data_IF_988012635740
#
_entry.id   IF_988012635740
#
_cell.length_a   1.000
_cell.length_b   1.000
_cell.length_c   1.000
_cell.angle_alpha   90.00
_cell.angle_beta   90.00
_cell.angle_gamma   90.00
#
_symmetry.space_group_name_H-M   'P 1'
#
loop_
_entity.id
_entity.type
_entity.pdbx_description
1 polymer ?
#
# COMPACT_ATOMS: atom_id res chain seq x y z
N UNK A 1 19.01 -1.42 -6.92
CA UNK A 1 18.73 -0.39 -6.77
C UNK A 1 19.35 1.43 -7.27
N UNK A 2 18.83 2.15 -7.36
CA UNK A 2 19.59 3.43 -7.58
C UNK A 2 19.36 4.58 -6.29
N UNK A 3 19.88 5.44 -6.22
CA UNK A 3 20.04 6.54 -5.48
C UNK A 3 18.37 6.55 -5.27
N UNK A 4 17.63 7.06 -6.21
CA UNK A 4 16.18 7.25 -6.22
C UNK A 4 15.20 6.46 -5.57
N UNK A 5 15.92 5.15 -5.24
CA UNK A 5 15.00 3.79 -4.92
C UNK A 5 14.81 4.21 -3.33
N UNK A 6 16.06 4.61 -2.86
CA UNK A 6 16.30 4.44 -1.44
C UNK A 6 14.93 5.29 -1.02
N UNK A 7 14.83 5.31 0.71
CA UNK A 7 14.32 6.48 1.42
C UNK A 7 14.59 8.03 0.82
N UNK A 8 12.97 8.46 1.01
CA UNK A 8 13.13 9.58 0.79
C UNK A 8 14.13 10.84 1.35
N UNK A 9 14.19 10.52 2.76
CA UNK A 9 14.46 11.82 3.74
C UNK A 9 16.06 12.17 3.68
N UNK A 10 16.99 10.72 3.13
CA UNK A 10 18.83 10.97 2.74
C UNK A 10 18.79 11.75 1.56
N UNK A 11 17.69 11.83 0.89
CA UNK A 11 17.48 13.27 -0.28
C UNK A 11 17.74 14.66 0.31
N UNK A 12 18.93 14.93 1.10
CA UNK A 12 18.90 16.10 1.28
C UNK A 12 20.28 16.64 1.25
N UNK A 13 20.78 18.24 1.35
CA UNK A 13 22.15 18.88 1.24
C UNK A 13 21.98 19.32 2.30
N UNK A 14 21.26 19.67 3.12
CA UNK A 14 21.31 20.13 4.84
C UNK A 14 21.78 19.05 5.47
N UNK A 15 23.30 19.34 6.45
CA UNK A 15 23.84 18.73 6.89
C UNK A 15 23.03 18.06 8.63
N UNK A 16 22.13 18.97 9.06
CA UNK A 16 21.16 19.33 10.52
C UNK A 16 19.89 18.88 9.58
N UNK A 17 19.65 18.25 8.89
CA UNK A 17 18.15 17.53 8.27
C UNK A 17 17.63 16.76 9.69
N UNK A 18 16.62 16.92 10.16
CA UNK A 18 16.20 16.95 11.19
C UNK A 18 15.61 14.74 10.82
N UNK A 19 15.26 14.60 9.72
CA UNK A 19 14.60 12.84 9.48
C UNK A 19 15.43 12.40 9.57
N UNK A 20 16.89 12.61 8.91
CA UNK A 20 18.02 12.12 8.67
C UNK A 20 18.93 11.33 10.56
N UNK A 21 18.64 12.77 10.50
CA UNK A 21 19.13 12.44 12.32
C UNK A 21 18.65 11.64 13.10
N UNK A 22 17.22 11.83 13.11
CA UNK A 22 16.34 10.82 13.23
C UNK A 22 16.34 9.38 13.08
N UNK A 23 16.13 8.88 11.58
CA UNK A 23 16.67 7.64 10.94
C UNK A 23 18.06 6.88 11.64
N UNK A 24 18.99 7.73 11.52
CA UNK A 24 19.88 7.06 12.12
C UNK A 24 20.34 7.02 13.68
N UNK A 25 19.71 7.41 14.04
CA UNK A 25 19.49 7.68 15.72
C UNK A 25 18.99 6.03 15.85
N UNK A 26 17.69 5.95 15.44
CA UNK A 26 16.43 4.73 15.48
C UNK A 26 17.12 3.77 15.15
N UNK A 27 18.09 3.70 13.99
CA UNK A 27 18.63 2.44 13.27
C UNK A 27 20.10 2.05 14.43
N UNK A 28 20.86 2.81 14.97
CA UNK A 28 21.35 2.37 15.90
C UNK A 28 20.77 2.37 17.15
N UNK A 29 19.89 2.21 17.60
CA UNK A 29 18.66 1.98 18.86
C UNK A 29 18.71 0.56 18.97
N UNK A 30 18.54 0.44 17.47
CA UNK A 30 18.16 -1.43 17.10
C UNK A 30 19.12 -1.90 17.06
N UNK A 31 20.38 -2.01 17.16
CA UNK A 31 21.14 -3.00 17.83
C UNK A 31 21.18 -3.04 19.21
N UNK A 32 20.36 -2.62 20.22
CA UNK A 32 19.82 -2.40 21.68
C UNK A 32 18.58 -3.67 21.71
N UNK A 33 17.52 -3.79 20.57
CA UNK A 33 16.90 -4.64 20.92
C UNK A 33 16.79 -5.83 21.39
N UNK A 34 15.97 -6.34 21.74
CA UNK A 34 15.88 -7.54 22.02
C UNK A 34 15.05 -8.47 20.65
N UNK A 35 14.86 -7.74 19.86
CA UNK A 35 14.21 -8.15 18.71
C UNK A 35 13.96 -7.51 17.97
N UNK A 36 14.00 -7.57 16.91
CA UNK A 36 13.58 -6.50 15.63
C UNK A 36 11.95 -6.95 15.13
N UNK A 37 10.70 -6.86 15.06
CA UNK A 37 9.06 -7.05 14.55
C UNK A 37 9.27 -6.31 13.43
N UNK A 38 8.88 -7.39 12.34
CA UNK A 38 8.53 -6.09 10.86
C UNK A 38 7.11 -6.88 10.21
N UNK A 39 6.08 -5.87 10.25
CA UNK A 39 5.14 -6.23 9.57
C UNK A 39 5.31 -6.54 7.87
N UNK A 40 6.15 -8.40 7.79
CA UNK A 40 6.26 -8.68 6.19
C UNK A 40 6.05 -10.20 6.75
N UNK A 41 6.28 -10.75 5.74
CA UNK A 41 6.71 -12.67 6.05
C UNK A 41 7.84 -13.20 4.73
N UNK A 42 8.05 -14.10 5.43
CA UNK A 42 9.67 -14.70 4.76
C UNK A 42 9.65 -14.62 3.41
N UNK A 43 8.57 -14.87 2.65
CA UNK A 43 8.67 -15.22 1.22
C UNK A 43 8.81 -13.21 0.57
N UNK A 44 8.41 -12.93 1.47
CA UNK A 44 8.69 -11.29 0.92
C UNK A 44 9.59 -10.54 1.38
N UNK A 45 10.55 -11.37 2.23
CA UNK A 45 11.63 -10.73 2.94
C UNK A 45 13.24 -10.36 2.36
N UNK A 46 12.85 -11.46 1.22
CA UNK A 46 14.22 -11.51 0.09
C UNK A 46 15.37 -11.44 1.07
N UNK A 47 16.34 -11.01 0.18
CA UNK A 47 17.85 -11.01 0.91
C UNK A 47 18.07 -9.87 1.95
N UNK A 48 17.36 -8.98 2.60
CA UNK A 48 17.24 -7.63 3.54
C UNK A 48 17.43 -7.94 4.73
N UNK A 49 16.30 -9.43 4.93
CA UNK A 49 16.44 -9.29 6.96
C UNK A 49 17.89 -10.44 7.08
N UNK A 50 18.65 -11.23 6.18
CA UNK A 50 19.75 -11.71 6.02
C UNK A 50 20.79 -10.85 6.59
N UNK A 51 20.62 -9.78 5.59
CA UNK A 51 21.93 -8.43 5.47
C UNK A 51 21.42 -7.29 7.07
N UNK A 52 19.93 -7.37 7.08
CA UNK A 52 20.00 -6.30 8.45
C UNK A 52 20.77 -7.25 9.89
N UNK A 53 20.51 -8.83 9.55
CA UNK A 53 21.29 -9.30 10.93
C UNK A 53 22.97 -9.77 10.75
N UNK A 54 23.01 -9.75 9.38
CA UNK A 54 24.45 -9.42 9.08
C UNK A 54 25.49 -8.07 9.52
N UNK A 55 24.37 -6.91 9.36
CA UNK A 55 24.52 -5.90 10.14
C UNK A 55 24.75 -5.70 11.61
N UNK A 56 24.84 -6.76 12.22
CA UNK A 56 24.30 -6.58 14.09
C UNK A 56 23.36 -6.35 14.05
N UNK A 57 22.03 -6.38 13.66
CA UNK A 57 20.95 -6.04 14.30
C UNK A 57 20.58 -7.68 14.99
N UNK A 58 19.42 -7.36 15.94
CA UNK A 58 19.53 -8.30 16.71
C UNK A 58 18.33 -9.18 16.00
N UNK A 59 17.74 -10.48 16.43
CA UNK A 59 16.88 -11.33 15.48
C UNK A 59 15.89 -10.22 14.99
N UNK A 60 15.54 -10.66 13.52
CA UNK A 60 14.51 -9.96 12.91
C UNK A 60 13.09 -11.00 12.39
N UNK A 61 11.86 -10.89 13.21
CA UNK A 61 11.10 -11.51 13.20
C UNK A 61 9.67 -10.72 12.03
N UNK A 62 9.96 -11.76 10.99
CA UNK A 62 8.77 -11.17 9.96
C UNK A 62 6.95 -11.87 10.47
N UNK A 63 6.06 -10.90 11.07
CA UNK A 63 5.24 -11.22 11.85
C UNK A 63 3.52 -10.84 10.81
N UNK A 64 4.08 -10.58 9.78
CA UNK A 64 2.56 -10.17 9.18
C UNK A 64 2.82 -11.23 8.07
N UNK A 65 1.78 -10.63 6.58
CA UNK A 65 0.75 -9.26 7.05
C UNK A 65 -0.32 -9.36 8.19
N UNK A 66 0.00 -8.41 8.54
CA UNK A 66 -1.11 -7.65 9.57
C UNK A 66 -2.56 -8.10 8.89
N UNK A 67 -2.75 -7.13 7.77
CA UNK A 67 -4.24 -7.94 7.40
C UNK A 67 -5.09 -8.90 7.45
N UNK A 68 -3.94 -9.99 7.47
CA UNK A 68 -4.44 -10.86 7.34
C UNK A 68 -5.09 -12.29 8.88
N UNK A 69 -3.74 -11.45 9.82
CA UNK A 69 -3.89 -11.93 11.36
C UNK A 69 -5.05 -11.35 12.18
N UNK A 70 -5.79 -9.51 11.53
CA UNK A 70 -6.70 -9.34 12.06
C UNK A 70 -7.98 -9.74 11.86
N UNK A 71 -8.11 -10.95 11.14
CA UNK A 71 -9.47 -11.53 10.72
C UNK A 71 -9.71 -12.51 11.40
N UNK A 72 -8.81 -13.37 11.89
CA UNK A 72 -9.46 -14.83 12.85
C UNK A 72 -9.51 -14.65 13.95
N UNK A 73 -9.58 -13.27 14.78
CA UNK A 73 -9.93 -13.10 15.98
C UNK A 73 -11.88 -12.74 15.68
N UNK A 74 -12.22 -13.10 16.62
CA UNK A 74 -14.12 -13.57 16.75
C UNK A 74 -13.98 -12.05 17.85
N UNK A 75 -15.08 -10.71 17.12
CA UNK A 75 -15.38 -9.68 17.62
C UNK A 75 -15.44 -10.06 18.87
N UNK A 76 -14.12 -9.53 20.06
CA UNK A 76 -15.00 -9.45 21.32
C UNK A 76 -15.07 -7.78 21.36
N UNK A 77 -15.56 -7.28 22.93
CA UNK A 77 -15.85 -6.46 23.13
C UNK A 77 -15.16 -5.27 23.62
N UNK A 78 -13.15 -5.98 23.29
CA UNK A 78 -12.01 -5.62 23.64
C UNK A 78 -11.28 -4.65 22.27
N UNK A 79 -11.92 -5.82 21.13
CA UNK A 79 -11.46 -5.43 20.04
C UNK A 79 -12.20 -4.16 19.14
N UNK A 80 -12.29 -3.19 20.06
CA UNK A 80 -12.70 -1.81 19.45
C UNK A 80 -11.87 -0.88 18.93
N UNK A 81 -10.63 -0.92 18.77
CA UNK A 81 -9.39 -0.66 17.76
C UNK A 81 -9.83 -0.34 16.48
N UNK A 82 -10.50 0.55 16.27
CA UNK A 82 -10.55 0.82 14.93
C UNK A 82 -9.43 1.34 13.59
N UNK A 83 -8.92 0.16 13.18
CA UNK A 83 -7.40 0.51 12.70
C UNK A 83 -7.07 1.36 11.19
N UNK A 84 -8.40 2.41 10.84
CA UNK A 84 -9.01 3.09 10.11
C UNK A 84 -8.47 4.60 11.12
N UNK A 85 -7.83 5.45 10.13
CA UNK A 85 -7.19 6.59 10.68
C UNK A 85 -8.39 7.59 10.32
N UNK A 86 -9.36 7.21 9.87
CA UNK A 86 -10.49 7.89 9.53
C UNK A 86 -11.89 7.40 9.84
N UNK A 87 -13.16 7.92 9.51
CA UNK A 87 -14.45 7.21 9.78
C UNK A 87 -14.68 6.70 8.19
N UNK A 88 -14.98 5.55 8.25
CA UNK A 88 -15.29 4.73 6.81
C UNK A 88 -16.83 4.96 6.57
N UNK A 89 -16.79 4.61 5.50
CA UNK A 89 -18.19 5.02 4.60
C UNK A 89 -18.91 3.78 3.68
N UNK A 90 -19.86 3.17 4.59
CA UNK A 90 -20.09 2.08 4.20
C UNK A 90 -20.44 2.10 2.63
N UNK A 91 -20.89 2.97 2.06
CA UNK A 91 -21.64 3.28 0.35
C UNK A 91 -20.27 2.99 -0.38
N UNK A 92 -19.25 2.65 -0.19
CA UNK A 92 -18.02 2.30 -1.07
C UNK A 92 -18.39 1.15 -1.00
N UNK A 93 -18.45 -0.07 -0.11
CA UNK A 93 -18.85 -1.28 -0.73
C UNK A 93 -20.09 -1.37 -1.50
N UNK A 94 -21.17 -1.11 -0.54
CA UNK A 94 -22.31 -0.78 -2.13
C UNK A 94 -22.43 -0.87 -3.11
N UNK A 95 -21.85 0.31 -3.56
CA UNK A 95 -21.35 1.23 -4.81
C UNK A 95 -20.80 0.15 -5.86
N UNK A 96 -19.53 -0.74 -5.00
CA UNK A 96 -18.59 -2.14 -5.98
C UNK A 96 -19.71 -3.24 -5.95
N UNK A 97 -20.64 -4.11 -5.27
CA UNK A 97 -21.87 -4.63 -5.43
C UNK A 97 -22.25 -4.76 -6.58
N UNK A 98 -22.20 -6.07 -7.01
CA UNK A 98 -22.64 -5.94 -8.92
C UNK A 98 -22.07 -4.91 -9.97
N UNK A 99 -20.77 -4.94 -9.63
CA UNK A 99 -20.46 -4.30 -10.76
C UNK A 99 -19.20 -5.41 -11.13
N UNK A 100 -18.74 -5.77 -12.51
CA UNK A 100 -18.22 -7.01 -13.36
C UNK A 100 -16.61 -7.26 -12.27
N UNK A 101 -16.21 -8.74 -12.09
CA UNK A 101 -15.14 -8.75 -11.65
C UNK A 101 -14.03 -8.04 -12.14
N UNK A 102 -12.87 -7.42 -11.70
CA UNK A 102 -11.84 -6.66 -11.83
C UNK A 102 -12.39 -5.61 -12.88
N UNK A 103 -13.55 -4.42 -13.07
CA UNK A 103 -13.71 -3.72 -14.01
C UNK A 103 -13.43 -2.31 -12.94
N UNK A 104 -13.02 -2.24 -11.81
CA UNK A 104 -13.09 -0.98 -11.21
C UNK A 104 -11.53 -0.97 -10.67
N UNK A 105 -11.57 0.49 -11.21
CA UNK A 105 -10.18 1.32 -10.14
C UNK A 105 -10.27 1.45 -8.94
N UNK A 106 -9.66 0.67 -8.30
CA UNK A 106 -9.49 1.68 -6.52
C UNK A 106 -8.77 3.01 -6.59
N UNK A 107 -8.63 4.02 -6.02
CA UNK A 107 -7.78 5.11 -5.83
C UNK A 107 -7.67 5.39 -4.48
N UNK A 108 -6.55 5.73 -3.81
CA UNK A 108 -6.30 5.83 -2.50
C UNK A 108 -4.54 6.03 -2.49
N UNK A 109 -4.55 7.50 -1.73
CA UNK A 109 -3.33 7.70 -1.78
C UNK A 109 -2.62 7.89 -0.43
N UNK A 110 -3.13 6.86 0.55
CA UNK A 110 -3.11 8.00 1.93
C UNK A 110 -3.63 8.65 3.01
N UNK A 111 -2.88 8.58 4.44
CA UNK A 111 -3.59 9.70 5.08
C UNK A 111 -2.45 10.69 5.11
N UNK A 112 -1.48 10.82 4.67
CA UNK A 112 -0.53 11.97 5.14
C UNK A 112 0.36 12.56 3.49
N UNK A 113 0.22 11.89 2.31
CA UNK A 113 0.25 12.10 1.51
C UNK A 113 -0.38 13.73 1.01
N UNK A 114 -0.02 14.56 0.54
CA UNK A 114 -0.50 15.88 -0.23
C UNK A 114 -0.15 16.14 -1.61
N UNK A 115 -1.09 16.45 -2.52
CA UNK A 115 -0.94 17.06 -3.87
C UNK A 115 -1.34 18.11 -4.16
N UNK A 116 -0.46 18.87 -5.44
CA UNK A 116 -0.74 20.00 -5.33
C UNK A 116 -2.26 20.07 -6.22
N UNK A 117 -2.71 20.96 -6.64
CA UNK A 117 -4.16 21.08 -7.45
C UNK A 117 -4.04 20.70 -9.12
N UNK A 118 -3.01 21.16 -9.42
CA UNK A 118 -2.81 20.80 -11.03
C UNK A 118 -2.43 19.08 -11.18
N UNK A 119 -1.66 18.40 -10.02
CA UNK A 119 -1.79 17.14 -10.04
C UNK A 119 -3.00 16.11 -9.74
N UNK A 120 -3.59 16.88 -8.69
CA UNK A 120 -5.49 16.74 -8.69
C UNK A 120 -5.87 16.41 -10.40
N UNK A 121 -5.99 17.64 -10.83
CA UNK A 121 -6.85 17.67 -12.08
C UNK A 121 -6.30 16.63 -13.00
N UNK A 122 -4.55 16.66 -12.95
CA UNK A 122 -4.24 15.07 -14.42
C UNK A 122 -4.84 14.33 -13.81
N UNK A 123 -5.06 13.82 -12.54
CA UNK A 123 -5.87 12.39 -12.08
C UNK A 123 -7.23 12.24 -12.41
N UNK A 124 -7.65 13.28 -12.31
CA UNK A 124 -9.03 13.62 -12.51
C UNK A 124 -9.32 13.18 -14.09
N UNK A 125 -8.72 14.16 -14.80
CA UNK A 125 -9.16 13.87 -16.19
C UNK A 125 -8.18 12.42 -16.91
N UNK A 126 -7.14 12.15 -16.12
CA UNK A 126 -6.69 10.22 -16.45
C UNK A 126 -7.61 9.64 -16.50
N UNK A 127 -8.13 9.56 -14.93
CA UNK A 127 -9.77 9.02 -14.78
C UNK A 127 -10.13 8.58 -16.08
N UNK A 128 -11.04 9.59 -15.88
CA UNK A 128 -12.13 10.16 -16.59
C UNK A 128 -11.70 9.52 -18.29
N UNK A 129 -10.51 10.11 -18.81
CA UNK A 129 -10.30 9.63 -19.88
C UNK A 129 -9.91 8.02 -20.62
N UNK A 130 -9.68 7.17 -18.95
CA UNK A 130 -9.28 5.26 -19.12
C UNK A 130 -10.38 4.81 -19.39
N UNK A 131 -11.46 5.56 -19.39
CA UNK A 131 -13.17 4.67 -19.46
C UNK A 131 -13.85 3.90 -18.34
N UNK A 132 -12.51 3.59 -17.56
CA UNK A 132 -12.96 2.79 -16.60
C UNK A 132 -14.04 3.51 -15.46
N UNK A 133 -14.28 2.29 -14.88
CA UNK A 133 -15.49 2.35 -13.38
C UNK A 133 -14.09 3.26 -12.73
N UNK A 134 -14.32 3.32 -11.37
CA UNK A 134 -13.54 3.83 -10.15
C UNK A 134 -13.70 4.16 -9.33
N UNK A 135 -13.39 4.84 -7.99
CA UNK A 135 -13.53 4.51 -6.62
C UNK A 135 -12.34 5.03 -6.01
N UNK A 136 -12.88 6.45 -5.85
CA UNK A 136 -11.29 7.26 -5.00
C UNK A 136 -11.64 7.78 -3.93
N UNK A 137 -10.51 7.77 -3.18
CA UNK A 137 -10.70 8.78 -1.76
C UNK A 137 -10.08 10.11 -1.80
N UNK A 138 -11.39 10.93 -1.62
CA UNK A 138 -10.56 12.06 -1.81
C UNK A 138 -10.72 12.59 -0.33
N UNK A 139 -9.84 12.98 0.53
CA UNK A 139 -9.60 13.54 2.10
C UNK A 139 -9.56 15.11 1.56
N UNK A 140 -10.37 16.41 2.82
CA UNK A 140 -10.11 17.07 2.48
C UNK A 140 -8.91 17.88 2.36
N UNK A 141 -8.23 17.47 3.05
CA UNK A 141 -6.46 18.32 3.37
C UNK A 141 -5.33 17.09 2.55
N UNK A 142 -6.76 16.70 1.46
CA UNK A 142 -5.46 16.19 0.27
C UNK A 142 -4.69 17.27 -0.64
N UNK A 143 -5.23 18.26 -0.80
CA UNK A 143 -4.84 19.22 -1.75
C UNK A 143 -4.07 20.42 -0.86
N UNK A 144 -2.34 20.56 -1.02
CA UNK A 144 -1.90 21.24 -0.48
C UNK A 144 -2.64 22.59 -0.19
N UNK A 145 -3.14 23.13 1.23
CA UNK A 145 -3.41 24.75 0.99
C UNK A 145 -4.55 25.11 0.66
N UNK A 146 -5.72 24.15 0.33
CA UNK A 146 -6.69 24.35 -0.49
C UNK A 146 -7.83 23.24 0.21
N UNK A 147 -8.78 23.35 -0.42
CA UNK A 147 -10.08 22.50 -0.47
C UNK A 147 -9.83 21.47 -2.16
N UNK A 148 -9.65 19.96 -1.60
CA UNK A 148 -9.63 19.06 -2.78
C UNK A 148 -10.68 19.42 -3.60
N UNK A 149 -11.08 20.30 -4.41
CA UNK A 149 -12.48 20.70 -5.12
C UNK A 149 -11.52 19.81 -6.63
N UNK A 150 -12.89 19.62 -6.96
CA UNK A 150 -12.56 18.68 -8.69
C UNK A 150 -13.47 19.33 -9.65
N UNK A 151 -13.15 19.38 -10.89
CA UNK A 151 -13.73 20.55 -11.79
C UNK A 151 -14.99 19.69 -12.32
N UNK A 152 -16.16 20.60 -12.16
CA UNK A 152 -17.47 20.70 -12.18
C UNK A 152 -17.84 19.41 -13.61
N UNK A 153 -16.96 20.03 -14.66
CA UNK A 153 -16.88 18.84 -15.81
C UNK A 153 -16.44 17.64 -16.09
N UNK A 154 -15.92 17.39 -15.09
CA UNK A 154 -15.05 15.84 -14.72
C UNK A 154 -15.91 14.92 -13.76
N UNK A 155 -17.13 16.22 -12.85
CA UNK A 155 -18.27 15.12 -12.19
C UNK A 155 -19.20 14.83 -13.38
N UNK A 156 -19.32 15.82 -14.33
CA UNK A 156 -20.38 15.64 -15.58
C UNK A 156 -20.00 14.12 -16.57
N UNK A 157 -18.48 14.24 -17.06
CA UNK A 157 -18.48 13.52 -17.77
C UNK A 157 -18.23 12.12 -16.95
N UNK A 158 -17.63 11.91 -15.59
CA UNK A 158 -17.40 10.26 -14.90
C UNK A 158 -19.05 9.95 -14.18
N UNK A 159 -19.89 11.15 -14.53
CA UNK A 159 -21.53 10.41 -13.70
C UNK A 159 -21.96 8.96 -13.93
N UNK A 160 -21.95 8.19 -13.21
CA UNK A 160 -22.52 6.63 -13.09
C UNK A 160 -21.15 5.67 -13.54
N UNK A 161 -20.51 6.24 -13.37
CA UNK A 161 -18.45 5.80 -13.51
C UNK A 161 -18.02 5.62 -12.24
N UNK A 162 -18.05 6.89 -11.43
CA UNK A 162 -17.06 7.34 -10.37
C UNK A 162 -18.05 7.09 -9.29
N UNK A 163 -16.94 6.66 -8.07
CA UNK A 163 -17.64 6.94 -6.87
C UNK A 163 -16.38 7.72 -6.16
N UNK A 164 -17.22 8.91 -5.27
CA UNK A 164 -15.67 9.63 -4.81
C UNK A 164 -16.14 9.84 -3.25
N UNK A 165 -15.59 9.30 -2.24
CA UNK A 165 -15.33 8.88 -0.60
C UNK A 165 -14.67 9.73 -0.24
N UNK A 166 -14.85 10.07 1.11
CA UNK A 166 -13.86 11.04 1.93
C UNK A 166 -12.50 9.60 2.45
N UNK A 167 -13.92 8.48 2.92
CA UNK A 167 -13.02 7.72 3.52
C UNK A 167 -13.87 5.96 2.86
N UNK A 168 -12.94 4.56 3.25
CA UNK A 168 -13.41 3.62 2.86
C UNK A 168 -12.60 2.86 3.63
N UNK A 169 -13.43 1.31 4.24
CA UNK A 169 -13.03 -0.11 4.55
C UNK A 169 -11.85 -0.20 2.97
N UNK A 170 -10.36 0.08 3.70
CA UNK A 170 -9.68 -0.11 2.61
C UNK A 170 -9.63 -1.55 2.05
N UNK A 171 -9.03 -2.44 3.06
CA UNK A 171 -9.23 -3.84 3.40
C UNK A 171 -10.09 -5.05 2.19
N UNK A 172 -11.46 -4.42 2.67
CA UNK A 172 -12.19 -5.24 2.45
C UNK A 172 -12.76 -4.40 0.66
N UNK A 173 -12.73 -3.07 0.72
CA UNK A 173 -12.42 -2.86 -1.11
C UNK A 173 -11.39 -3.40 -1.95
N UNK A 174 -10.31 -3.20 -1.31
CA UNK A 174 -9.37 -4.29 -2.24
C UNK A 174 -9.13 -5.85 -2.27
N UNK A 175 -10.33 -6.33 -1.03
CA UNK A 175 -10.51 -7.63 -1.00
C UNK A 175 -11.84 -7.97 -2.03
N UNK A 176 -12.40 -6.71 -2.48
CA UNK A 176 -13.94 -6.83 -3.29
C UNK A 176 -13.35 -7.52 -4.37
N UNK A 177 -14.48 -8.77 -5.12
CA UNK A 177 -13.62 -8.87 -6.73
C UNK A 177 -14.13 -8.32 -7.78
N UNK A 178 -14.56 -6.34 -7.62
CA UNK A 178 -14.91 -5.64 -8.25
C UNK A 178 -13.60 -5.14 -8.63
N UNK A 179 -12.73 -4.75 -8.03
CA UNK A 179 -11.63 -4.33 -7.98
C UNK A 179 -10.26 -5.29 -9.15
N UNK A 180 -9.78 -4.15 -9.69
CA UNK A 180 -8.87 -4.94 -10.70
C UNK A 180 -7.85 -4.14 -10.53
N UNK A 181 -7.49 -3.17 -10.12
CA UNK A 181 -6.42 -2.24 -10.10
C UNK A 181 -6.07 -1.02 -8.71
N UNK A 182 -5.40 -0.91 -8.20
CA UNK A 182 -5.41 -0.25 -7.08
C UNK A 182 -3.81 0.96 -7.68
N UNK A 183 -4.68 2.43 -7.86
CA UNK A 183 -3.74 3.63 -7.68
C UNK A 183 -2.91 4.10 -6.48
N UNK A 184 -2.53 4.21 -6.10
CA UNK A 184 -1.80 3.79 -4.50
C UNK A 184 -0.08 5.06 -4.79
N UNK A 185 -0.57 5.43 -3.74
CA UNK A 185 0.90 6.09 -2.81
C UNK A 185 2.25 5.33 -2.84
N UNK A 186 1.84 3.90 -2.70
CA UNK A 186 2.67 2.82 -2.35
C UNK A 186 3.54 2.89 -0.79
N UNK A 187 2.80 3.40 0.16
CA UNK A 187 3.07 3.58 1.52
C UNK A 187 3.02 1.51 1.92
N UNK A 188 3.75 1.22 2.59
CA UNK A 188 3.58 -0.11 3.26
C UNK A 188 2.57 -0.55 3.66
N UNK A 189 2.03 -0.09 4.43
CA UNK A 189 -0.14 -1.25 4.43
C UNK A 189 -0.55 -1.06 3.57
N UNK A 190 -0.94 -0.47 2.57
CA UNK A 190 -1.27 -0.23 1.61
C UNK A 190 -0.76 -1.29 0.52
N UNK A 191 0.79 -1.50 0.66
CA UNK A 191 1.19 -2.45 -0.68
C UNK A 191 1.09 -3.89 0.40
N UNK A 192 1.18 -4.41 1.57
CA UNK A 192 0.78 -5.16 1.85
C UNK A 192 -0.87 -5.83 1.73
N UNK A 193 -1.93 -4.87 2.12
CA UNK A 193 -3.51 -5.18 1.93
C UNK A 193 -3.68 -5.06 0.16
N UNK A 194 -3.01 -4.76 -0.58
CA UNK A 194 -2.70 -5.12 -1.94
C UNK A 194 -2.35 -6.04 -2.38
N UNK A 195 -1.54 -6.76 -1.96
CA UNK A 195 -0.73 -8.61 -1.95
C UNK A 195 -1.89 -9.43 -1.48
N UNK A 196 -2.20 -9.24 -0.05
CA UNK A 196 -3.29 -9.59 0.32
C UNK A 196 -4.19 -9.58 -0.62
N UNK A 197 -5.10 -8.41 -1.00
CA UNK A 197 -6.32 -8.90 -1.99
C UNK A 197 -5.77 -9.51 -3.15
N UNK A 198 -4.74 -9.58 -3.38
CA UNK A 198 -4.07 -9.84 -5.08
C UNK A 198 -4.48 -8.99 -6.15
N UNK A 199 -4.44 -7.76 -5.67
CA UNK A 199 -4.67 -6.56 -6.65
C UNK A 199 -3.47 -5.91 -7.16
N UNK A 200 -3.20 -5.95 -8.71
CA UNK A 200 -2.23 -5.07 -9.24
C UNK A 200 -2.01 -3.65 -8.63
N UNK A 201 -0.86 -2.55 -8.82
CA UNK A 201 -0.99 -1.64 -8.12
C UNK A 201 -0.15 -0.40 -10.04
N UNK A 202 -0.72 0.67 -9.43
CA UNK A 202 -0.14 1.73 -10.38
C UNK A 202 0.35 2.69 -9.01
N UNK A 203 1.83 2.96 -8.84
CA UNK A 203 2.33 3.36 -7.81
C UNK A 203 2.59 5.31 -8.27
N UNK A 204 1.88 6.23 -7.41
CA UNK A 204 2.97 7.40 -7.43
C UNK A 204 3.56 7.78 -6.52
N UNK A 205 4.55 7.28 -6.12
CA UNK A 205 5.77 6.82 -4.75
C UNK A 205 5.88 8.87 -4.48
N UNK A 206 5.30 9.49 -3.30
CA UNK A 206 5.78 10.90 -3.08
C UNK A 206 6.88 10.42 -1.75
N UNK A 207 6.86 10.30 -1.21
CA UNK A 207 7.78 10.59 0.23
C UNK A 207 8.35 9.45 0.93
N UNK A 208 9.33 9.28 1.77
CA UNK A 208 9.99 8.09 3.22
C UNK A 208 10.13 6.52 1.79
N UNK A 209 9.63 5.64 2.72
CA UNK A 209 10.20 4.70 1.83
C UNK A 209 9.16 4.38 0.45
N UNK A 210 8.22 4.96 0.20
CA UNK A 210 7.69 4.62 -0.84
C UNK A 210 7.97 4.57 -2.11
N UNK A 211 9.39 5.01 -2.79
CA UNK A 211 9.66 4.82 -3.97
C UNK A 211 10.57 3.93 -3.68
N UNK A 212 11.17 3.13 -2.32
CA UNK A 212 12.05 1.66 -2.34
C UNK A 212 10.30 0.93 -2.48
N UNK A 213 9.14 0.89 -1.63
CA UNK A 213 8.12 -0.05 -2.17
C UNK A 213 7.87 -0.18 -3.56
N UNK A 214 7.10 0.87 -3.96
CA UNK A 214 7.29 1.17 -5.89
C UNK A 214 8.47 0.38 -6.32
N UNK A 215 9.58 0.52 -6.16
CA UNK A 215 10.82 -0.06 -7.18
C UNK A 215 10.26 -1.74 -6.85
N UNK A 216 10.40 -1.65 -5.41
CA UNK A 216 9.95 -3.66 -5.61
C UNK A 216 8.35 -4.31 -6.31
N UNK A 217 7.59 -3.44 -6.17
CA UNK A 217 6.60 -3.59 -6.59
C UNK A 217 6.57 -3.78 -7.87
N UNK A 218 7.11 -2.98 -8.63
CA UNK A 218 7.49 -2.62 -10.17
C UNK A 218 8.49 -4.00 -10.71
N UNK A 219 9.27 -4.29 -9.94
CA UNK A 219 10.43 -4.64 -10.37
C UNK A 219 10.96 -6.12 -9.91
N UNK A 220 10.62 -6.16 -9.00
CA UNK A 220 11.22 -7.90 -7.68
C UNK A 220 9.75 -8.46 -7.40
N UNK A 221 8.86 -8.31 -7.72
CA UNK A 221 7.28 -8.77 -6.93
C UNK A 221 6.59 -8.84 -8.13
N UNK A 222 6.90 -7.52 -9.37
CA UNK A 222 6.35 -7.62 -10.64
C UNK A 222 4.60 -7.85 -10.81
N UNK A 223 4.25 -6.81 -10.16
CA UNK A 223 2.78 -6.38 -9.35
C UNK A 223 2.54 -5.14 -9.90
N UNK A 224 3.27 -4.29 -10.16
CA UNK A 224 2.79 -2.47 -10.11
C UNK A 224 3.93 -1.81 -11.05
N UNK A 225 3.14 -0.56 -11.77
CA UNK A 225 3.66 0.24 -12.85
C UNK A 225 4.02 1.37 -12.10
N UNK A 226 5.42 2.66 -12.28
CA UNK A 226 5.01 3.49 -11.59
C UNK A 226 5.02 4.78 -12.49
N UNK A 227 4.13 5.46 -12.06
CA UNK A 227 3.79 6.72 -12.30
C UNK A 227 4.46 7.94 -11.87
N UNK A 228 5.32 8.84 -13.03
CA UNK A 228 6.40 9.99 -12.64
C UNK A 228 5.86 11.17 -11.80
N UNK A 229 6.88 11.34 -11.03
CA UNK A 229 6.33 12.59 -10.00
C UNK A 229 5.34 13.54 -11.26
N UNK A 230 5.89 14.16 -12.18
CA UNK A 230 5.00 15.01 -13.08
C UNK A 230 3.96 14.33 -13.95
N UNK A 231 2.87 14.33 -13.36
CA UNK A 231 1.63 13.46 -13.37
C UNK A 231 0.83 14.16 -14.56
N UNK A 232 0.71 13.44 -15.42
CA UNK A 232 0.07 13.51 -16.84
C UNK A 232 -0.96 12.67 -17.23
N UNK A 233 -2.34 13.17 -16.93
CA UNK A 233 -3.52 12.50 -17.73
C UNK A 233 -3.68 11.76 -18.87
N UNK A 234 -2.92 11.74 -19.51
CA UNK A 234 -2.46 10.51 -20.67
C UNK A 234 -1.81 9.47 -20.54
N UNK A 235 -0.70 9.94 -19.22
CA UNK A 235 -0.22 8.75 -18.84
C UNK A 235 -1.12 7.63 -17.66
N UNK A 236 -1.39 8.69 -17.06
CA UNK A 236 -2.41 8.05 -16.14
C UNK A 236 -3.28 7.09 -16.94
N UNK A 237 -3.94 7.79 -17.50
CA UNK A 237 -5.25 7.18 -18.53
C UNK A 237 -4.37 5.44 -19.08
N UNK A 238 -3.46 5.88 -19.64
CA UNK A 238 -2.26 4.45 -20.30
C UNK A 238 -2.56 4.00 -19.72
N UNK A 239 -2.03 4.00 -18.19
CA UNK A 239 -1.42 2.91 -17.36
C UNK A 239 -2.43 2.32 -16.84
N UNK A 240 -3.30 3.11 -16.43
CA UNK A 240 -4.59 2.75 -16.01
C UNK A 240 -5.85 1.09 -17.31
N UNK A 241 -5.52 1.63 -18.75
CA UNK A 241 -5.71 0.63 -19.76
C UNK A 241 -5.06 -0.55 -20.08
N UNK A 242 -3.52 -0.27 -19.60
CA UNK A 242 -2.65 -1.54 -19.81
C UNK A 242 -2.63 -2.10 -18.40
N UNK A 243 -2.91 -1.46 -17.26
CA UNK A 243 -3.09 -2.77 -16.31
C UNK A 243 -4.06 -3.54 -16.01
N UNK A 244 -5.54 -2.99 -16.47
CA UNK A 244 -7.16 -3.30 -16.95
C UNK A 244 -6.93 -4.54 -17.27
N UNK A 245 -6.60 -3.88 -18.46
CA UNK A 245 -6.82 -4.77 -20.14
C UNK A 245 -5.68 -5.29 -20.99
N UNK A 246 -4.24 -4.22 -20.71
CA UNK A 246 -3.29 -5.23 -21.26
C UNK A 246 -2.22 -5.94 -20.93
N UNK A 247 -1.61 -6.75 -21.58
CA UNK A 247 -0.74 -7.97 -21.03
C UNK A 247 0.10 -7.64 -20.42
N UNK A 248 0.53 -6.71 -19.65
CA UNK A 248 1.23 -6.34 -18.38
C UNK A 248 0.50 -6.62 -17.51
N UNK A 249 -0.82 -6.26 -17.71
CA UNK A 249 -1.80 -6.12 -16.55
C UNK A 249 -2.22 -7.62 -16.28
N UNK A 250 -2.45 -8.51 -17.57
CA UNK A 250 -2.76 -9.95 -17.11
C UNK A 250 -1.38 -10.59 -16.15
N UNK A 251 -0.40 -10.12 -16.26
CA UNK A 251 0.54 -10.90 -15.91
C UNK A 251 0.52 -10.82 -14.67
N UNK A 252 0.47 -9.00 -13.88
CA UNK A 252 0.99 -8.66 -12.82
C UNK A 252 -0.67 -9.05 -12.19
N UNK A 253 -1.67 -9.28 -12.46
CA UNK A 253 -2.78 -9.85 -11.38
C UNK A 253 -2.38 -11.35 -11.22
N UNK A 254 -1.83 -11.72 -11.93
CA UNK A 254 -1.26 -13.30 -11.93
C UNK A 254 -0.12 -13.38 -10.52
N UNK A 255 0.76 -12.76 -10.78
CA UNK A 255 1.79 -12.80 -10.19
C UNK A 255 1.42 -12.01 -8.22
N UNK A 256 0.29 -11.29 -8.47
CA UNK A 256 -0.32 -10.40 -7.59
C UNK A 256 -1.49 -11.64 -6.73
N UNK A 257 -1.95 -12.48 -7.07
CA UNK A 257 -2.24 -14.07 -6.51
C UNK A 257 -1.73 -14.91 -6.19
N UNK A 258 -0.43 -15.20 -6.79
CA UNK A 258 0.25 -16.14 -6.03
C UNK A 258 1.25 -15.54 -5.19
N UNK A 259 1.60 -14.10 -5.05
CA UNK A 259 1.57 -13.08 -3.72
C UNK A 259 0.92 -13.60 -2.86
N UNK A 260 -0.34 -13.67 -3.20
CA UNK A 260 -1.81 -13.52 -1.96
C UNK A 260 -1.27 -15.08 -1.48
N UNK A 261 -1.48 -15.92 -2.21
CA UNK A 261 -1.38 -17.15 -2.17
C UNK A 261 -0.53 -17.48 -1.07
N UNK A 262 0.69 -16.97 -1.28
CA UNK A 262 1.83 -16.83 -0.46
C UNK A 262 2.29 -16.54 0.82
N UNK A 263 0.96 -14.98 1.28
CA UNK A 263 0.86 -14.12 2.32
C UNK A 263 -0.15 -15.39 3.32
N UNK A 264 -0.96 -15.91 2.72
CA UNK A 264 -1.76 -17.00 3.17
C UNK A 264 -1.40 -18.09 3.80
N UNK A 265 -0.28 -18.48 3.06
CA UNK A 265 0.37 -19.88 3.67
C UNK A 265 1.21 -18.97 4.98
N UNK A 266 2.07 -18.30 5.02
CA UNK A 266 2.62 -17.39 5.73
C UNK A 266 2.12 -17.42 7.14
N UNK A 267 0.81 -16.96 7.10
CA UNK A 267 -0.48 -16.87 8.62
C UNK A 267 -0.58 -17.87 8.61
N UNK A 268 -1.17 -19.19 8.08
CA UNK A 268 -1.63 -20.34 8.58
C UNK A 268 -0.76 -21.04 9.92
N UNK A 269 -1.36 -22.14 10.34
CA UNK A 269 -0.61 -22.76 11.20
C UNK A 269 0.47 -23.52 11.01
N UNK A 270 1.33 -23.22 10.75
CA UNK A 270 2.64 -23.72 10.69
C UNK A 270 3.34 -22.92 9.69
N UNK A 271 2.75 -21.95 8.41
CA UNK A 271 3.76 -20.82 8.13
C UNK A 271 4.42 -20.10 8.95
N UNK A 272 5.24 -19.34 7.93
CA UNK A 272 6.19 -18.52 8.32
C UNK A 272 5.71 -17.78 9.91
N UNK A 273 5.01 -16.79 9.54
CA UNK A 273 4.67 -16.02 10.37
C UNK A 273 4.11 -16.25 11.33
N UNK A 274 3.48 -17.10 11.58
CA UNK A 274 3.00 -18.61 12.24
C UNK A 274 4.26 -18.65 13.22
N UNK A 275 5.36 -19.15 13.24
CA UNK A 275 6.35 -20.07 13.72
C UNK A 275 7.18 -18.62 14.06
N UNK A 276 7.46 -17.73 13.25
CA UNK A 276 8.35 -16.44 13.59
C UNK A 276 7.62 -15.70 15.29
N UNK A 277 6.43 -15.66 15.07
CA UNK A 277 5.63 -15.62 16.62
C UNK A 277 5.71 -16.21 17.09
N UNK A 278 5.84 -17.80 17.08
CA UNK A 278 5.63 -18.48 18.45
C UNK A 278 7.71 -18.23 19.08
N UNK A 279 8.14 -18.31 18.17
CA UNK A 279 9.45 -18.22 18.68
C UNK A 279 9.98 -17.15 19.05
N UNK A 280 9.04 -15.51 19.13
CA UNK A 280 9.83 -14.44 19.54
C UNK A 280 9.09 -14.68 20.74
N UNK A 281 7.49 -15.47 20.67
CA UNK A 281 7.24 -15.63 21.94
C UNK A 281 7.58 -16.23 23.20
N UNK A 282 8.65 -17.38 22.78
CA UNK A 282 9.37 -17.96 23.70
C UNK A 282 10.97 -17.53 23.87
N UNK A 283 11.26 -17.14 23.19
CA UNK A 283 13.06 -16.71 23.28
C UNK A 283 12.99 -15.02 23.84
N UNK A 284 12.12 -14.25 23.78
CA UNK A 284 12.10 -12.86 24.00
C UNK A 284 10.93 -12.44 24.94
N UNK A 285 9.56 -12.88 24.89
CA UNK A 285 8.77 -12.37 26.07
C UNK A 285 8.60 -12.97 26.72
N UNK A 286 8.90 -14.72 27.24
CA UNK A 286 8.85 -15.38 28.08
C UNK A 286 9.75 -15.10 28.73
N UNK A 287 9.63 -15.55 30.67
CA UNK A 287 10.31 -14.93 31.38
C UNK A 287 11.37 -16.19 31.20
N UNK A 288 13.24 -16.12 31.19
CA UNK A 288 13.82 -16.99 31.72
C UNK A 288 13.69 -17.84 32.84
N UNK A 289 13.89 -19.09 32.30
CA UNK A 289 13.32 -19.52 34.19
C UNK A 289 15.09 -19.90 34.33
#
# INVERSE_FOLDING_TARGET
>A
MRLRDFPSFIRTTDPDEYMVHYVLRETERTAGASAVILNSFDDLKGEAVEAMEALGLPKVCTLGPLPLLAHEEPPSPRCAINLSLWKEQDECLEWLDGREPGSVVYVNFGSITVMTSAQMVEFAWGLAQSGKQFMWIVRRDLVKGDAAVLPEEFLSETAGRGLMASWCPQQEVLNHPAVGAFLTHSGWNSALESLCGGVPVISWPFFADQQTNCRYQCNEWGVGMEIDSNVRRDTVAGLITEIMEGEKGKSMRKRAQEWKESAVKAVMPGGSSHRNFDELVREVLLPKN
#
